data_IF_324538397406
#
_entry.id   IF_324538397406
#
_cell.length_a   1.000
_cell.length_b   1.000
_cell.length_c   1.000
_cell.angle_alpha   90.00
_cell.angle_beta   90.00
_cell.angle_gamma   90.00
#
_symmetry.space_group_name_H-M   'P 1'
#
loop_
_entity.id
_entity.type
_entity.pdbx_description
1 polymer ?
#
# COMPACT_ATOMS: atom_id res chain seq x y z
N UNK A 1 21.21 -2.11 0.51
CA UNK A 1 20.09 -0.76 -0.13
C UNK A 1 20.80 -0.21 -1.17
N UNK A 2 20.09 -0.11 -2.70
CA UNK A 2 20.57 0.74 -3.51
C UNK A 2 19.40 1.54 -4.29
N UNK A 3 20.01 2.93 -4.37
CA UNK A 3 18.30 3.59 -5.05
C UNK A 3 19.16 4.22 -6.46
N UNK A 4 18.52 4.64 -7.40
CA UNK A 4 18.95 5.33 -8.74
C UNK A 4 18.51 6.26 -8.60
N UNK A 5 18.86 7.14 -9.93
CA UNK A 5 18.76 8.53 -9.81
C UNK A 5 17.37 9.20 -9.68
N UNK A 6 16.95 10.21 -9.31
CA UNK A 6 16.02 10.79 -8.74
C UNK A 6 14.99 10.38 -7.98
N UNK A 7 15.23 9.76 -6.80
CA UNK A 7 14.63 9.22 -6.22
C UNK A 7 14.23 9.98 -5.25
N UNK A 8 12.94 10.13 -4.36
CA UNK A 8 12.47 10.96 -3.41
C UNK A 8 12.34 10.48 -2.06
N UNK A 9 12.68 10.10 -0.81
CA UNK A 9 12.64 9.28 -0.18
C UNK A 9 12.34 10.41 1.11
N UNK A 10 11.70 9.96 1.64
CA UNK A 10 10.59 10.38 2.75
C UNK A 10 11.64 10.37 4.41
N UNK A 11 10.48 11.02 5.45
CA UNK A 11 11.05 10.68 6.61
C UNK A 11 10.83 9.37 7.60
N UNK A 12 11.46 9.17 8.21
CA UNK A 12 11.19 7.73 8.96
C UNK A 12 11.05 6.12 8.26
N UNK A 13 11.55 6.46 7.15
CA UNK A 13 11.26 5.39 6.28
C UNK A 13 12.36 4.04 7.04
N UNK A 14 12.01 2.87 6.53
CA UNK A 14 12.70 1.62 6.74
C UNK A 14 13.46 0.98 5.53
N UNK A 15 14.50 1.09 5.51
CA UNK A 15 14.47 0.13 4.05
C UNK A 15 15.75 -1.50 4.84
N UNK A 16 15.38 -2.45 4.66
CA UNK A 16 16.43 -3.60 5.02
C UNK A 16 17.17 -3.91 4.10
N UNK A 17 18.01 -4.66 4.03
CA UNK A 17 18.96 -5.59 3.25
C UNK A 17 18.73 -5.83 1.91
N UNK A 18 19.70 -5.25 1.12
CA UNK A 18 19.32 -5.50 -0.57
C UNK A 18 18.12 -4.75 -0.87
N UNK A 19 17.25 -3.90 -0.18
CA UNK A 19 15.89 -3.06 -0.87
C UNK A 19 16.64 -2.18 -1.60
N UNK A 20 16.02 -2.23 -3.07
CA UNK A 20 15.90 -1.35 -4.23
C UNK A 20 15.13 -0.42 -4.89
N UNK A 21 15.73 0.55 -5.20
CA UNK A 21 14.72 1.57 -5.94
C UNK A 21 15.06 1.62 -7.01
N UNK A 22 14.16 1.91 -8.07
CA UNK A 22 14.74 1.74 -9.85
C UNK A 22 14.91 3.99 -10.00
N UNK A 23 14.89 4.23 -11.08
CA UNK A 23 14.95 5.62 -11.09
C UNK A 23 13.30 6.05 -10.46
N UNK A 24 13.67 7.40 -10.23
CA UNK A 24 12.30 8.45 -10.16
C UNK A 24 11.16 7.66 -8.80
N UNK A 25 11.65 7.09 -7.90
CA UNK A 25 10.99 6.32 -7.09
C UNK A 25 10.75 7.23 -5.93
N UNK A 26 9.24 7.58 -5.74
CA UNK A 26 8.62 8.02 -4.68
C UNK A 26 8.41 7.73 -3.14
N UNK A 27 8.98 7.36 -2.37
CA UNK A 27 8.97 6.75 -0.62
C UNK A 27 8.21 7.58 -0.04
N UNK A 28 7.02 7.50 0.50
CA UNK A 28 6.47 8.79 1.75
C UNK A 28 7.01 8.01 2.80
N UNK A 29 6.55 8.87 3.64
CA UNK A 29 7.02 8.77 5.45
C UNK A 29 6.86 7.74 5.99
N UNK A 30 7.51 7.06 6.52
CA UNK A 30 6.64 5.92 7.64
C UNK A 30 6.81 4.68 6.77
N UNK A 31 7.39 5.09 5.39
CA UNK A 31 6.98 3.56 4.77
C UNK A 31 8.04 2.00 5.04
N UNK A 32 7.73 1.09 4.98
CA UNK A 32 8.90 -0.15 5.25
C UNK A 32 8.85 -0.53 3.86
N UNK A 33 10.44 -0.98 3.53
CA UNK A 33 10.65 -1.48 2.09
C UNK A 33 11.51 -2.88 2.51
N UNK A 34 11.25 -3.77 2.53
CA UNK A 34 11.48 -4.95 3.08
C UNK A 34 12.56 -5.62 2.43
N UNK A 35 13.37 -6.39 3.04
CA UNK A 35 14.71 -7.17 2.59
C UNK A 35 14.42 -7.39 0.85
N UNK A 36 15.19 -7.56 0.30
CA UNK A 36 15.40 -7.76 -0.82
C UNK A 36 14.12 -7.51 -1.75
N UNK A 37 13.81 -6.64 -1.53
CA UNK A 37 12.84 -6.04 -2.29
C UNK A 37 12.91 -5.40 -3.25
N UNK A 38 12.21 -4.73 -4.04
CA UNK A 38 12.38 -4.11 -5.44
C UNK A 38 11.26 -3.22 -5.79
N UNK A 39 11.25 -1.63 -6.03
CA UNK A 39 10.66 -0.71 -6.83
C UNK A 39 10.52 -0.32 -7.98
N UNK A 40 9.75 -0.71 -8.96
CA UNK A 40 10.27 -0.57 -10.64
C UNK A 40 10.11 1.08 -10.67
N UNK A 41 10.72 1.55 -11.73
CA UNK A 41 10.69 2.83 -11.93
C UNK A 41 9.61 3.77 -12.22
N UNK A 42 9.29 5.14 -11.33
CA UNK A 42 8.06 6.09 -11.30
C UNK A 42 7.18 5.35 -10.33
N UNK A 43 7.24 4.61 -9.74
CA UNK A 43 6.10 4.04 -8.48
C UNK A 43 6.17 5.00 -7.38
N UNK A 44 5.20 4.39 -7.12
CA UNK A 44 5.05 5.44 -5.59
C UNK A 44 4.45 4.91 -4.54
N UNK A 45 5.43 4.63 -3.50
CA UNK A 45 5.21 3.62 -2.28
C UNK A 45 4.55 4.57 -1.31
N UNK A 46 3.79 4.74 -0.53
CA UNK A 46 2.21 5.56 -0.25
C UNK A 46 2.88 5.51 1.80
N UNK A 47 2.63 6.61 2.27
CA UNK A 47 2.79 6.80 3.80
C UNK A 47 2.61 5.31 4.45
N UNK A 48 3.14 4.85 5.41
CA UNK A 48 2.98 3.50 6.59
C UNK A 48 2.67 2.70 5.81
N UNK A 49 2.97 2.49 4.36
CA UNK A 49 2.89 0.86 3.52
C UNK A 49 4.23 0.35 3.82
N UNK A 50 4.04 -1.08 3.83
CA UNK A 50 4.99 -2.00 4.01
C UNK A 50 4.93 -3.23 2.97
N UNK A 51 5.92 -2.94 2.29
CA UNK A 51 6.24 -4.00 1.70
C UNK A 51 6.97 -5.11 2.12
N UNK A 52 6.36 -6.89 2.50
CA UNK A 52 7.49 -7.50 3.17
C UNK A 52 8.83 -8.05 1.61
N UNK A 53 9.24 -8.54 2.62
CA UNK A 53 10.73 -9.25 2.17
C UNK A 53 10.42 -9.90 0.58
N UNK A 54 11.35 -10.26 -0.18
CA UNK A 54 11.43 -10.11 -1.82
C UNK A 54 9.92 -10.14 -2.50
N UNK A 55 9.24 -8.79 -2.01
CA UNK A 55 8.55 -8.32 -2.94
C UNK A 55 9.07 -6.99 -4.13
N UNK A 56 8.35 -7.57 -5.36
CA UNK A 56 9.03 -6.72 -6.74
C UNK A 56 7.55 -5.76 -6.73
N UNK A 57 7.51 -4.98 -6.32
CA UNK A 57 6.30 -3.67 -6.49
C UNK A 57 6.77 -3.11 -8.14
N UNK A 58 5.70 -3.32 -9.02
CA UNK A 58 5.48 -3.37 -10.69
C UNK A 58 4.82 -1.58 -10.83
N UNK A 59 3.57 -1.30 -9.74
CA UNK A 59 2.60 -0.35 -9.47
C UNK A 59 2.94 -0.10 -8.01
N UNK A 60 2.16 1.11 -7.99
CA UNK A 60 2.26 2.16 -7.17
C UNK A 60 1.88 1.19 -5.98
N UNK A 61 2.47 1.20 -4.49
CA UNK A 61 2.01 0.87 -3.27
C UNK A 61 1.05 1.75 -2.17
N UNK A 62 0.11 1.49 -2.09
CA UNK A 62 -0.57 2.28 -1.50
C UNK A 62 -0.36 1.92 0.14
N UNK A 63 -0.94 3.24 0.41
CA UNK A 63 -0.58 4.23 1.86
C UNK A 63 -1.47 2.62 2.69
N UNK A 64 -1.15 3.13 3.58
CA UNK A 64 -1.31 1.57 5.02
C UNK A 64 -1.45 0.69 4.59
N UNK A 65 -0.98 0.08 3.50
CA UNK A 65 -1.08 -1.24 2.80
C UNK A 65 0.07 -2.67 3.45
N UNK A 66 -0.57 -3.26 3.74
CA UNK A 66 1.04 -4.55 3.65
C UNK A 66 0.53 -5.19 2.33
N UNK A 67 2.32 -5.32 1.68
CA UNK A 67 1.85 -5.64 0.02
C UNK A 67 3.30 -6.66 -0.11
N UNK A 68 2.63 -7.63 -0.93
CA UNK A 68 3.81 -8.92 -0.90
C UNK A 68 3.85 -9.50 -1.80
N UNK A 69 4.80 -10.02 -2.15
CA UNK A 69 4.73 -11.39 -3.47
C UNK A 69 5.47 -10.86 -4.61
N UNK A 70 6.30 -11.72 -5.12
CA UNK A 70 7.39 -11.49 -6.25
C UNK A 70 6.60 -11.74 -7.68
N UNK A 71 6.23 -10.49 -8.40
CA UNK A 71 6.20 -10.28 -9.73
C UNK A 71 4.47 -11.45 -9.88
N UNK A 72 3.23 -11.10 -9.78
CA UNK A 72 2.85 -9.99 -9.72
C UNK A 72 3.07 -9.80 -7.82
N UNK A 73 3.24 -8.55 -7.50
CA UNK A 73 2.97 -8.29 -6.01
C UNK A 73 1.42 -8.54 -5.59
N UNK A 74 0.99 -8.32 -4.27
CA UNK A 74 -0.27 -8.55 -4.42
C UNK A 74 -0.33 -7.82 -2.94
N UNK A 75 -1.39 -6.81 -3.31
CA UNK A 75 -2.16 -6.12 -1.41
C UNK A 75 -3.16 -7.21 -0.41
N UNK A 76 -2.12 -7.60 0.47
CA UNK A 76 -2.35 -8.68 1.66
C UNK A 76 -4.01 -8.23 2.42
N UNK A 77 -3.72 -6.41 2.68
CA UNK A 77 -4.65 -5.62 2.97
C UNK A 77 -4.03 -4.55 3.82
N UNK A 78 -4.79 -3.84 4.96
CA UNK A 78 -3.84 -2.43 5.33
C UNK A 78 -3.00 -3.44 6.85
N UNK A 79 -1.55 -2.86 6.82
CA UNK A 79 -1.13 -2.67 7.86
C UNK A 79 -1.63 -2.47 9.46
N UNK A 80 -2.62 -2.73 9.80
CA UNK A 80 -2.98 -2.71 11.12
C UNK A 80 -2.39 -2.78 12.34
N UNK A 81 -1.37 -3.62 12.25
CA UNK A 81 -0.86 -4.09 13.46
C UNK A 81 0.11 -2.61 13.41
N UNK A 82 0.72 -2.57 11.91
CA UNK A 82 1.81 -1.29 11.86
C UNK A 82 1.17 -0.35 12.63
N UNK A 83 0.60 0.47 11.61
CA UNK A 83 -0.19 1.73 12.54
C UNK A 83 -1.14 1.54 13.84
N UNK A 84 -1.12 0.78 14.55
CA UNK A 84 -1.82 0.83 16.17
C UNK A 84 -0.21 0.58 16.36
N UNK A 85 1.02 0.36 16.55
CA UNK A 85 2.52 -0.05 17.02
C UNK A 85 2.45 2.10 16.81
N UNK A 86 2.21 2.39 15.70
CA UNK A 86 2.41 3.80 15.73
C UNK A 86 1.70 5.04 16.19
N UNK A 87 0.96 4.40 17.05
CA UNK A 87 -0.20 5.00 18.05
C UNK A 87 -1.24 5.94 17.23
N UNK A 88 -1.67 5.12 15.89
CA UNK A 88 -2.29 5.87 15.32
C UNK A 88 -4.24 5.66 15.81
N UNK A 89 -5.21 6.94 16.26
CA UNK A 89 -6.59 6.55 16.63
C UNK A 89 -7.00 4.74 15.96
N UNK A 90 -7.71 4.63 16.86
CA UNK A 90 -8.42 3.48 17.03
C UNK A 90 -9.58 3.80 15.95
N UNK A 91 -10.17 4.48 15.65
CA UNK A 91 -11.01 5.42 14.66
C UNK A 91 -10.32 5.15 13.63
N UNK A 92 -9.72 6.06 13.46
CA UNK A 92 -8.71 5.88 12.37
C UNK A 92 -8.52 4.41 11.67
N UNK A 93 -7.42 3.40 12.45
CA UNK A 93 -7.50 2.17 11.82
C UNK A 93 -9.16 1.71 11.55
N UNK A 94 -9.77 1.32 12.15
CA UNK A 94 -11.29 1.17 11.64
C UNK A 94 -11.68 1.64 10.62
N UNK A 95 -11.51 2.95 10.06
CA UNK A 95 -11.98 3.28 9.06
C UNK A 95 -11.00 3.20 7.98
N UNK A 96 -9.43 3.04 7.88
CA UNK A 96 -8.67 2.66 6.87
C UNK A 96 -9.07 0.74 6.68
N UNK A 97 -9.31 0.11 7.52
CA UNK A 97 -9.84 -1.23 7.40
C UNK A 97 -11.03 -1.08 6.66
N UNK A 98 -11.97 -0.07 6.66
CA UNK A 98 -13.40 -0.35 6.50
C UNK A 98 -13.04 0.05 4.86
N UNK A 99 -11.87 0.82 4.51
CA UNK A 99 -11.96 1.48 3.18
C UNK A 99 -11.23 0.33 2.34
N UNK A 100 -10.65 -0.39 2.50
CA UNK A 100 -9.54 -1.33 2.09
C UNK A 100 -10.35 -2.63 2.05
N UNK A 101 -11.54 -2.69 2.81
CA UNK A 101 -12.62 -3.82 2.61
C UNK A 101 -13.22 -3.66 1.28
N UNK A 102 -13.80 -2.19 1.17
CA UNK A 102 -14.31 -1.90 0.16
C UNK A 102 -13.68 -1.98 -1.54
N UNK A 103 -12.30 -1.43 -1.06
CA UNK A 103 -11.61 -1.84 -2.54
C UNK A 103 -11.04 -3.28 -2.76
N UNK A 104 -11.22 -4.53 -1.99
CA UNK A 104 -10.54 -5.84 -1.77
C UNK A 104 -11.78 -6.26 -1.87
N UNK A 105 -12.87 -6.21 -1.39
CA UNK A 105 -14.08 -7.39 -1.41
C UNK A 105 -15.44 -6.90 -2.77
N UNK A 106 -15.64 -5.48 -2.83
CA UNK A 106 -16.55 -4.83 -3.37
C UNK A 106 -16.65 -5.85 -4.98
N UNK A 107 -16.09 -5.54 -5.34
CA UNK A 107 -15.69 -6.61 -6.79
C UNK A 107 -16.21 -5.19 -7.62
N UNK A 108 -15.88 -4.25 -6.84
CA UNK A 108 -15.98 -2.22 -8.00
C UNK A 108 -14.89 -2.23 -9.11
N UNK A 109 -15.37 -1.20 -9.82
CA UNK A 109 -13.99 -0.66 -10.08
C UNK A 109 -13.88 0.43 -9.27
N UNK A 110 -12.33 0.85 -9.45
CA UNK A 110 -11.56 1.31 -8.26
C UNK A 110 -12.22 2.83 -8.08
N UNK A 111 -12.75 3.19 -9.25
CA UNK A 111 -13.48 4.65 -9.38
C UNK A 111 -14.67 4.80 -8.47
N UNK A 112 -15.75 3.44 -8.75
CA UNK A 112 -16.54 3.26 -7.97
C UNK A 112 -15.95 2.68 -6.57
N UNK A 113 -15.54 2.28 -5.84
CA UNK A 113 -15.14 2.20 -4.69
C UNK A 113 -14.28 2.87 -4.08
N UNK A 114 -13.91 4.11 -4.84
CA UNK A 114 -13.25 5.41 -4.38
C UNK A 114 -14.70 6.07 -4.45
N UNK A 115 -15.76 6.26 -5.15
CA UNK A 115 -16.72 6.93 -4.77
C UNK A 115 -17.49 6.45 -3.31
N UNK A 116 -17.55 5.12 -3.48
CA UNK A 116 -18.23 4.14 -2.11
C UNK A 116 -17.74 4.94 -0.73
N UNK A 117 -16.30 4.76 -0.62
CA UNK A 117 -15.67 5.07 0.46
C UNK A 117 -15.88 6.42 0.47
N UNK A 118 -15.49 7.36 -0.23
CA UNK A 118 -15.99 8.72 -0.26
C UNK A 118 -17.40 9.69 0.66
N UNK A 119 -18.49 8.44 0.02
CA UNK A 119 -19.57 9.26 0.65
C UNK A 119 -19.92 8.21 2.46
N UNK A 120 -19.23 6.81 2.48
CA UNK A 120 -19.66 6.56 3.68
C UNK A 120 -19.24 6.94 5.10
N UNK A 121 -20.42 7.56 5.85
CA UNK A 121 -20.27 7.98 6.83
C UNK A 121 -19.23 7.70 8.27
N UNK A 122 -18.34 8.80 8.55
CA UNK A 122 -17.16 8.00 9.44
C UNK A 122 -16.07 7.31 8.41
N UNK A 123 -16.05 7.40 7.35
CA UNK A 123 -14.96 6.76 6.93
C UNK A 123 -14.14 7.94 5.64
N UNK A 124 -15.07 8.51 5.20
CA UNK A 124 -14.39 9.54 4.00
C UNK A 124 -14.33 10.47 4.66
N UNK A 125 -14.65 10.77 5.37
CA UNK A 125 -14.16 12.12 6.48
C UNK A 125 -13.13 11.94 6.97
N UNK A 126 -12.35 10.43 7.03
CA UNK A 126 -11.44 10.20 8.14
C UNK A 126 -10.19 11.02 7.58
N UNK A 127 -8.90 11.93 7.65
CA UNK A 127 -7.43 12.67 7.03
C UNK A 127 -7.19 11.25 6.80
N UNK A 128 -7.13 10.04 6.73
CA UNK A 128 -5.92 9.12 6.58
C UNK A 128 -6.28 7.91 5.29
N UNK A 129 -8.25 7.98 5.42
CA UNK A 129 -9.04 7.99 4.15
C UNK A 129 -8.79 8.61 2.75
N UNK A 130 -8.43 9.93 3.33
CA UNK A 130 -8.60 11.15 1.89
C UNK A 130 -7.49 10.80 1.68
N UNK A 131 -6.54 10.81 2.20
CA UNK A 131 -4.97 10.56 1.68
C UNK A 131 -4.71 9.34 0.93
N UNK A 132 -5.61 8.35 1.02
CA UNK A 132 -5.88 6.95 -0.24
C UNK A 132 -6.46 6.97 -1.15
N UNK A 133 -7.61 7.96 -1.03
CA UNK A 133 -8.39 8.50 -2.21
C UNK A 133 -7.37 9.36 -3.05
N UNK A 134 -6.63 10.25 -2.47
CA UNK A 134 -6.01 11.31 -3.56
C UNK A 134 -4.95 10.47 -3.75
N UNK A 135 -4.25 9.60 -3.04
CA UNK A 135 -3.01 8.94 -4.05
C UNK A 135 -3.34 7.86 -4.95
N UNK A 136 -4.72 7.04 -4.90
CA UNK A 136 -5.11 6.41 -6.06
C UNK A 136 -5.41 7.22 -7.60
N UNK A 137 -6.11 8.29 -6.93
CA UNK A 137 -6.59 9.24 -8.35
C UNK A 137 -5.47 9.84 -8.56
N UNK A 138 -4.11 9.56 -8.46
CA UNK A 138 -3.31 10.50 -8.90
C UNK A 138 -2.41 9.18 -9.57
N UNK A 139 -2.31 8.54 -9.33
CA UNK A 139 -1.83 7.14 -9.86
C UNK A 139 -1.82 7.08 -11.19
N UNK A 140 -0.59 7.03 -11.61
CA UNK A 140 -0.03 7.42 -13.15
C UNK A 140 0.16 6.11 -13.75
N UNK A 141 0.63 5.09 -12.98
CA UNK A 141 1.11 3.74 -13.12
C UNK A 141 0.03 2.28 -12.64
N UNK A 142 -1.14 2.83 -12.14
CA UNK A 142 -2.13 2.06 -11.46
C UNK A 142 -1.51 1.60 -10.11
N UNK A 143 -2.26 1.05 -9.22
CA UNK A 143 -2.00 0.76 -7.80
C UNK A 143 -2.01 -1.17 -7.74
N UNK A 144 -1.21 -1.26 -6.58
CA UNK A 144 -1.49 -2.78 -6.46
C UNK A 144 -2.51 -3.04 -5.21
N UNK A 145 -3.73 -3.65 -6.36
CA UNK A 145 -4.78 -4.38 -5.85
C UNK A 145 -5.23 -5.29 -5.82
N UNK A 146 -3.95 -6.20 -6.64
CA UNK A 146 -4.61 -7.86 -6.96
C UNK A 146 -4.47 -8.42 -5.93
N UNK A 147 -5.20 -9.62 -5.22
CA UNK A 147 -5.37 -10.12 -3.60
C UNK A 147 -4.65 -11.84 -4.60
N UNK A 148 -4.01 -12.16 -3.27
CA UNK A 148 -3.20 -13.80 -4.09
C UNK A 148 -4.98 -14.41 -3.57
N UNK A 149 -5.04 -15.16 -4.03
CA UNK A 149 -6.25 -16.68 -4.50
C UNK A 149 -5.59 -16.95 -3.37
N UNK A 150 -6.51 -17.34 -2.90
CA UNK A 150 -6.30 -18.41 -1.34
C UNK A 150 -6.24 -19.48 -2.51
N UNK A 151 -5.21 -20.61 -2.27
CA UNK A 151 -5.05 -21.71 -2.56
C UNK A 151 -6.10 -22.40 -1.59
N UNK A 152 -6.99 -22.96 -1.74
CA UNK A 152 -7.82 -24.32 -1.26
C UNK A 152 -6.75 -25.08 -0.44
N UNK A 153 -6.62 -25.39 0.43
CA UNK A 153 -6.53 -26.27 1.22
C UNK A 153 -6.77 -27.82 0.90
N UNK A 154 -6.45 -28.43 0.15
CA UNK A 154 -6.81 -29.77 -0.23
C UNK A 154 -6.01 -30.93 0.61
N UNK A 155 -7.03 -30.83 1.95
CA UNK A 155 -6.77 -31.63 2.40
C UNK A 155 -7.17 -33.23 2.08
N UNK A 156 -6.69 -34.07 1.47
CA UNK A 156 -5.94 -35.50 1.41
C UNK A 156 -5.58 -35.36 2.69
#
# INVERSE_FOLDING_TARGET
MLFRSDCHVGSSTIFANAATLAGHVEVADYATVGAFSAVHQFCRVGPYAFLGGFTVATMDVLPYSKTVGNRPAFLFGPNSLGLKRRGFAPEAVAAIRRAYRVLMQSGLPATEALRQIEKEPGVGDQKEVRILIEFMRTAKRGVVLKRRKRVADHDE
#
